data_IF_956868111136
#
_entry.id   IF_956868111136
#
_cell.length_a   1.000
_cell.length_b   1.000
_cell.length_c   1.000
_cell.angle_alpha   90.00
_cell.angle_beta   90.00
_cell.angle_gamma   90.00
#
_symmetry.space_group_name_H-M   'P 1'
#
loop_
_entity.id
_entity.type
_entity.pdbx_description
1 polymer ?
#
# COMPACT_ATOMS: atom_id res chain seq x y z
N UNK A 1 56.42 39.06 -27.86
CA UNK A 1 56.13 37.92 -26.13
C UNK A 1 55.21 38.86 -25.45
N UNK A 2 53.65 38.43 -25.73
CA UNK A 2 53.31 38.59 -24.06
C UNK A 2 51.67 37.34 -25.12
N UNK A 3 51.92 36.57 -23.47
CA UNK A 3 50.82 35.58 -23.96
C UNK A 3 49.53 35.84 -23.81
N UNK A 4 48.41 35.04 -24.79
CA UNK A 4 46.67 35.12 -24.69
C UNK A 4 46.33 34.75 -22.93
N UNK A 5 45.39 35.63 -22.53
CA UNK A 5 45.24 35.86 -21.30
C UNK A 5 44.28 34.54 -21.51
N UNK A 6 44.25 33.38 -20.55
CA UNK A 6 44.23 32.28 -20.37
C UNK A 6 42.84 32.80 -19.01
N UNK A 7 41.73 32.59 -19.66
CA UNK A 7 40.26 32.79 -18.66
C UNK A 7 40.34 31.65 -18.57
N UNK A 8 40.38 30.70 -17.57
CA UNK A 8 39.60 29.59 -16.95
C UNK A 8 38.79 30.03 -15.84
N UNK A 9 37.47 30.39 -15.94
CA UNK A 9 36.93 30.94 -15.93
C UNK A 9 35.64 29.22 -15.39
N UNK A 10 36.62 27.85 -15.06
CA UNK A 10 35.65 27.16 -14.97
C UNK A 10 35.43 26.52 -13.55
N UNK A 11 34.72 27.58 -12.84
CA UNK A 11 34.18 27.19 -11.61
C UNK A 11 32.53 27.33 -11.80
N UNK A 12 32.03 26.94 -12.76
CA UNK A 12 30.19 26.55 -13.18
C UNK A 12 30.31 25.27 -12.66
N UNK A 13 30.45 25.14 -10.97
CA UNK A 13 30.40 23.43 -10.43
C UNK A 13 28.63 23.70 -10.86
N UNK A 14 27.62 23.26 -11.39
CA UNK A 14 26.79 22.92 -11.56
C UNK A 14 26.83 21.77 -10.48
N UNK A 15 26.13 22.58 -9.48
CA UNK A 15 25.22 22.12 -8.40
C UNK A 15 24.21 20.88 -8.97
N UNK A 16 23.97 20.01 -10.10
CA UNK A 16 23.80 19.16 -10.49
C UNK A 16 23.24 18.22 -9.30
N UNK A 17 22.07 18.93 -8.08
CA UNK A 17 20.84 18.31 -7.50
C UNK A 17 20.30 17.33 -8.65
N UNK A 18 20.82 16.07 -8.66
CA UNK A 18 20.13 15.19 -9.25
C UNK A 18 19.23 14.68 -8.45
N UNK A 19 18.15 15.59 -8.13
CA UNK A 19 17.03 15.32 -7.91
C UNK A 19 15.67 14.51 -8.45
N UNK A 20 16.49 13.88 -9.03
CA UNK A 20 15.70 13.23 -10.07
C UNK A 20 16.16 11.75 -10.02
N UNK A 21 17.17 11.67 -9.31
CA UNK A 21 17.50 9.74 -8.94
C UNK A 21 17.33 9.88 -7.68
N UNK A 22 17.25 10.61 -6.65
CA UNK A 22 16.95 10.45 -5.54
C UNK A 22 15.23 10.48 -4.76
N UNK A 23 14.13 11.04 -5.75
CA UNK A 23 12.77 10.58 -6.17
C UNK A 23 12.33 9.52 -6.33
N UNK A 24 13.06 8.84 -7.33
CA UNK A 24 12.66 7.61 -7.73
C UNK A 24 12.71 6.34 -7.03
N UNK A 25 13.12 6.62 -5.54
CA UNK A 25 12.72 5.21 -4.42
C UNK A 25 11.27 6.28 -3.51
N UNK A 26 10.29 6.88 -3.88
CA UNK A 26 9.87 8.16 -2.98
C UNK A 26 9.60 7.48 -1.15
N UNK A 27 10.04 7.78 -0.43
CA UNK A 27 10.05 7.26 1.19
C UNK A 27 8.48 7.14 1.43
N UNK A 28 7.76 7.77 0.62
CA UNK A 28 6.13 7.49 0.83
C UNK A 28 5.38 6.50 0.14
N UNK A 29 6.13 5.59 -0.99
CA UNK A 29 5.56 4.45 -1.38
C UNK A 29 6.01 3.27 -0.41
N UNK A 30 7.55 3.54 -0.09
CA UNK A 30 7.57 2.29 0.92
C UNK A 30 7.09 2.53 2.33
N UNK A 31 6.50 3.87 2.70
CA UNK A 31 6.23 3.93 4.33
C UNK A 31 4.84 3.35 3.89
N UNK A 32 3.76 3.58 2.79
CA UNK A 32 2.75 2.72 2.65
C UNK A 32 2.62 1.64 2.18
N UNK A 33 3.66 1.00 1.88
CA UNK A 33 3.54 -0.58 1.99
C UNK A 33 3.97 -1.15 3.73
N UNK A 34 4.56 -0.09 4.60
CA UNK A 34 4.98 -0.95 5.69
C UNK A 34 3.51 -0.80 6.24
N UNK A 35 2.79 0.12 6.15
CA UNK A 35 1.75 0.80 7.07
C UNK A 35 0.43 -0.39 6.37
N UNK A 36 0.56 -0.88 5.17
CA UNK A 36 -0.38 -1.88 4.98
C UNK A 36 0.08 -3.40 5.42
N UNK A 37 1.35 -3.54 5.49
CA UNK A 37 1.89 -4.68 5.94
C UNK A 37 1.53 -4.88 7.44
N UNK A 38 1.03 -3.39 8.57
CA UNK A 38 1.01 -3.63 10.09
C UNK A 38 -0.62 -3.83 9.10
N UNK A 39 -1.03 -3.28 8.89
CA UNK A 39 -2.72 -3.19 8.87
C UNK A 39 -3.38 -5.15 8.55
N UNK A 40 -2.49 -5.17 7.71
CA UNK A 40 -2.45 -6.54 7.03
C UNK A 40 -2.22 -7.70 8.65
N UNK A 41 -1.23 -7.42 9.12
CA UNK A 41 -1.32 -8.00 10.41
C UNK A 41 -1.87 -7.89 11.74
N UNK A 42 -2.63 -6.80 11.98
CA UNK A 42 -3.55 -6.64 12.78
C UNK A 42 -4.85 -7.25 12.47
N UNK A 43 -5.18 -7.29 11.44
CA UNK A 43 -6.58 -7.91 10.53
C UNK A 43 -6.54 -9.26 10.56
N UNK A 44 -5.31 -9.80 10.29
CA UNK A 44 -4.91 -10.95 10.37
C UNK A 44 -5.14 -11.83 12.01
N UNK A 45 -4.18 -11.09 12.52
CA UNK A 45 -4.59 -11.55 14.50
C UNK A 45 -5.61 -11.28 15.12
N UNK A 46 -6.69 -9.90 14.53
CA UNK A 46 -7.81 -10.02 15.38
C UNK A 46 -8.61 -11.49 14.93
N UNK A 47 -8.39 -11.58 13.15
CA UNK A 47 -9.13 -12.92 12.59
C UNK A 47 -9.00 -14.03 13.30
N UNK A 48 -7.74 -14.53 13.94
CA UNK A 48 -7.57 -15.81 14.05
C UNK A 48 -8.15 -15.86 15.46
N UNK A 49 -7.82 -14.41 16.65
CA UNK A 49 -8.59 -14.34 17.59
C UNK A 49 -10.00 -14.43 17.57
N UNK A 50 -10.85 -13.80 16.45
CA UNK A 50 -12.07 -14.38 16.75
C UNK A 50 -12.92 -15.32 15.94
N UNK A 51 -12.00 -16.29 15.32
CA UNK A 51 -12.64 -17.33 15.34
C UNK A 51 -11.83 -18.57 16.38
N UNK A 52 -11.12 -18.47 17.18
CA UNK A 52 -10.49 -19.11 18.43
C UNK A 52 -11.48 -18.56 19.16
N UNK A 53 -12.35 -17.31 19.35
CA UNK A 53 -13.39 -17.05 20.24
C UNK A 53 -14.40 -17.92 19.71
N UNK A 54 -15.08 -19.28 19.91
CA UNK A 54 -15.70 -20.05 19.45
C UNK A 54 -17.33 -19.82 19.77
N UNK A 55 -17.63 -18.46 19.86
CA UNK A 55 -19.27 -17.81 20.20
C UNK A 55 -19.54 -18.26 19.04
N UNK A 56 -21.23 -18.83 19.38
CA UNK A 56 -22.52 -19.39 18.90
C UNK A 56 -22.69 -19.29 17.20
N UNK A 57 -22.08 -18.05 16.77
CA UNK A 57 -22.09 -17.55 15.05
C UNK A 57 -20.75 -17.81 14.53
N UNK A 58 -20.85 -19.26 13.81
CA UNK A 58 -20.01 -19.74 13.22
C UNK A 58 -18.86 -18.37 12.41
N UNK A 59 -17.59 -17.89 12.74
CA UNK A 59 -16.87 -17.59 12.04
C UNK A 59 -17.01 -17.05 10.15
N UNK A 60 -17.81 -16.37 9.65
CA UNK A 60 -18.19 -16.38 8.35
C UNK A 60 -16.66 -16.41 6.98
N UNK A 61 -16.96 -17.40 6.72
CA UNK A 61 -15.61 -17.46 5.59
C UNK A 61 -15.35 -16.84 4.81
N UNK A 62 -15.91 -15.38 4.71
CA UNK A 62 -15.79 -14.75 3.75
C UNK A 62 -15.03 -13.99 4.53
N UNK A 63 -14.75 -13.15 5.67
CA UNK A 63 -13.70 -12.79 5.94
C UNK A 63 -12.14 -13.29 6.21
N UNK A 64 -11.79 -14.87 5.99
CA UNK A 64 -10.66 -15.38 5.49
C UNK A 64 -10.51 -15.47 4.52
N UNK A 65 -11.19 -15.19 3.56
CA UNK A 65 -10.75 -15.05 2.08
C UNK A 65 -10.24 -13.30 1.81
N UNK A 66 -11.18 -12.89 2.60
CA UNK A 66 -10.55 -11.56 2.30
C UNK A 66 -9.03 -10.83 2.73
N UNK A 67 -8.87 -11.65 4.00
CA UNK A 67 -7.57 -11.52 4.57
C UNK A 67 -6.27 -12.43 3.52
N UNK A 68 -6.89 -12.79 3.12
CA UNK A 68 -5.86 -14.03 1.96
C UNK A 68 -5.46 -13.07 0.70
N UNK A 69 -7.13 -12.25 0.11
CA UNK A 69 -7.28 -11.66 -0.99
C UNK A 69 -6.17 -10.25 -0.63
N UNK A 70 -6.16 -10.01 0.87
CA UNK A 70 -5.31 -8.32 1.03
C UNK A 70 -3.70 -8.93 0.92
N UNK A 71 -3.62 -10.19 1.05
CA UNK A 71 -1.95 -10.50 1.53
C UNK A 71 -2.18 -10.29 -0.01
N UNK A 72 -2.34 -11.07 -1.10
CA UNK A 72 -2.40 -11.06 -2.08
C UNK A 72 -2.07 -10.00 -3.02
N UNK A 73 -2.72 -8.81 -2.58
CA UNK A 73 -2.78 -7.33 -3.55
C UNK A 73 -1.45 -6.74 -2.69
N UNK A 74 -1.12 -7.05 -1.44
CA UNK A 74 -0.09 -6.34 -0.79
C UNK A 74 1.52 -6.91 -1.43
N UNK A 75 1.25 -8.41 -2.12
CA UNK A 75 2.90 -9.04 -2.85
C UNK A 75 2.71 -8.18 -3.85
N UNK A 76 1.18 -8.11 -4.76
CA UNK A 76 1.14 -7.78 -6.23
C UNK A 76 2.27 -6.13 -6.58
N UNK A 77 1.44 -5.44 -5.20
CA UNK A 77 1.70 -4.17 -5.38
C UNK A 77 3.60 -3.86 -5.11
N UNK A 78 3.97 -4.83 -4.00
CA UNK A 78 5.13 -5.04 -4.46
C UNK A 78 6.51 -5.15 -5.39
N UNK A 79 5.46 -6.31 -6.31
CA UNK A 79 6.15 -6.61 -7.12
C UNK A 79 5.83 -5.54 -8.68
N UNK A 80 4.90 -5.22 -8.30
CA UNK A 80 4.97 -3.93 -9.25
C UNK A 80 6.18 -2.96 -9.21
N UNK A 81 5.83 -2.45 -8.02
CA UNK A 81 7.20 -1.21 -7.35
C UNK A 81 8.77 -2.23 -7.60
N UNK A 82 8.71 -3.30 -7.43
CA UNK A 82 10.34 -3.96 -7.95
C UNK A 82 10.82 -3.40 -9.47
N UNK A 83 9.44 -4.23 -10.30
CA UNK A 83 9.83 -4.23 -11.45
C UNK A 83 9.77 -2.76 -12.36
N UNK A 84 9.38 -1.98 -11.76
CA UNK A 84 9.32 -0.41 -12.39
C UNK A 84 8.45 -0.13 -13.66
N UNK A 85 7.57 -1.49 -13.77
CA UNK A 85 6.59 -1.39 -14.96
C UNK A 85 5.39 -0.74 -14.74
N UNK A 86 5.07 -0.23 -14.12
CA UNK A 86 4.29 0.93 -13.62
C UNK A 86 3.27 1.55 -14.83
N UNK A 87 3.71 1.74 -16.26
CA UNK A 87 2.80 2.04 -17.13
C UNK A 87 2.25 1.25 -18.02
N UNK A 88 2.66 -0.29 -18.17
CA UNK A 88 1.81 -1.41 -18.80
C UNK A 88 1.08 -1.88 -17.63
N UNK A 89 1.08 -2.03 -16.34
CA UNK A 89 0.18 -3.03 -15.85
C UNK A 89 -0.66 -2.37 -14.70
N UNK A 90 -0.87 -1.04 -14.89
CA UNK A 90 -1.77 0.21 -13.89
C UNK A 90 -2.70 -0.06 -13.54
N UNK A 91 -3.64 -0.64 -15.12
CA UNK A 91 -5.04 -0.99 -15.11
C UNK A 91 -5.65 -1.46 -14.78
N UNK A 92 -4.68 -2.82 -14.28
CA UNK A 92 -4.67 -4.06 -14.16
C UNK A 92 -4.48 -4.13 -12.17
N UNK A 93 -3.94 -3.74 -11.74
CA UNK A 93 -3.23 -3.14 -10.39
C UNK A 93 -4.48 -2.87 -9.86
N UNK A 94 -5.06 -1.33 -10.84
CA UNK A 94 -6.15 -0.58 -9.95
C UNK A 94 -7.44 -1.34 -10.32
N UNK A 95 -7.61 -2.32 -11.18
CA UNK A 95 -8.75 -2.99 -10.90
C UNK A 95 -8.66 -4.18 -9.75
N UNK A 96 -7.62 -4.87 -9.41
CA UNK A 96 -7.37 -5.13 -8.53
C UNK A 96 -7.95 -4.94 -7.11
N UNK A 97 -7.45 -3.71 -7.11
CA UNK A 97 -7.28 -2.99 -6.22
C UNK A 97 -8.74 -2.24 -5.18
N UNK A 98 -9.35 -1.95 -6.33
CA UNK A 98 -10.74 -1.60 -6.17
C UNK A 98 -11.79 -2.63 -5.75
N UNK A 99 -11.52 -4.34 -6.45
CA UNK A 99 -12.41 -5.31 -5.97
C UNK A 99 -12.23 -5.40 -4.42
N UNK A 100 -10.82 -5.46 -4.15
CA UNK A 100 -9.93 -5.21 -2.23
C UNK A 100 -10.62 -4.54 -1.60
N UNK A 101 -10.90 -3.38 -2.14
CA UNK A 101 -12.16 -2.28 -1.02
C UNK A 101 -13.16 -2.51 -1.33
N UNK A 102 -13.90 -3.44 -2.29
CA UNK A 102 -15.18 -3.73 -1.99
C UNK A 102 -15.62 -4.46 -1.08
N UNK A 103 -14.75 -5.80 -1.05
CA UNK A 103 -14.27 -6.74 -0.49
C UNK A 103 -14.49 -6.50 1.32
N UNK A 104 -13.09 -5.16 1.31
CA UNK A 104 -13.06 -4.91 2.57
C UNK A 104 -14.40 -4.14 2.63
N UNK A 105 -15.07 -3.17 2.42
CA UNK A 105 -16.32 -2.48 2.96
C UNK A 105 -17.17 -3.44 3.74
N UNK A 106 -17.60 -4.72 2.79
CA UNK A 106 -18.81 -5.66 3.52
C UNK A 106 -17.94 -6.03 4.76
N UNK A 107 -16.63 -6.55 4.29
CA UNK A 107 -15.96 -7.51 5.94
C UNK A 107 -15.95 -6.23 7.19
N UNK A 108 -15.98 -5.00 7.01
CA UNK A 108 -16.21 -3.64 8.45
C UNK A 108 -17.73 -4.27 8.29
N UNK A 109 -18.46 -3.79 7.58
CA UNK A 109 -20.02 -3.97 7.77
C UNK A 109 -20.63 -4.95 8.60
N UNK A 110 -20.02 -6.38 8.34
CA UNK A 110 -20.42 -7.49 9.24
C UNK A 110 -19.41 -7.16 10.66
N UNK A 111 -18.68 -6.92 11.00
CA UNK A 111 -17.43 -6.49 12.45
C UNK A 111 -18.14 -6.30 13.13
N UNK A 112 -18.84 -4.76 12.68
CA UNK A 112 -19.18 -3.23 13.24
C UNK A 112 -20.12 -3.58 14.36
N UNK A 113 -21.20 -4.89 13.98
CA UNK A 113 -22.61 -4.92 14.95
C UNK A 113 -21.80 -5.98 15.78
N UNK A 114 -20.56 -6.27 16.58
CA UNK A 114 -20.81 -7.77 17.39
C UNK A 114 -19.64 -6.42 18.51
N UNK A 115 -20.51 -6.50 19.73
CA UNK A 115 -19.60 -6.11 21.56
C UNK A 115 -18.43 -7.17 21.30
N UNK A 116 -17.73 -7.53 20.82
CA UNK A 116 -16.58 -7.88 21.43
C UNK A 116 -15.31 -7.21 20.68
N UNK A 117 -14.45 -6.96 22.12
CA UNK A 117 -13.56 -6.05 21.73
C UNK A 117 -12.54 -6.60 20.17
N UNK A 118 -12.33 -8.44 20.14
CA UNK A 118 -11.26 -8.66 19.52
C UNK A 118 -12.23 -8.28 17.93
N UNK A 119 -13.19 -8.06 17.55
CA UNK A 119 -13.78 -7.85 16.21
C UNK A 119 -14.24 -6.40 16.00
N UNK A 120 -14.14 -5.36 16.90
CA UNK A 120 -13.33 -4.26 16.96
C UNK A 120 -11.99 -3.97 16.48
N UNK A 121 -10.96 -4.55 16.95
CA UNK A 121 -9.80 -4.32 16.60
C UNK A 121 -9.31 -4.50 14.99
N UNK A 122 -10.61 -5.80 14.52
CA UNK A 122 -10.77 -6.31 13.72
C UNK A 122 -10.99 -4.93 12.39
N UNK A 123 -12.13 -4.44 12.95
CA UNK A 123 -13.03 -3.91 12.22
C UNK A 123 -12.03 -2.35 11.45
N UNK A 124 -11.23 -2.06 12.96
CA UNK A 124 -10.21 -0.87 12.69
C UNK A 124 -9.00 -1.31 11.46
N UNK A 125 -8.63 -2.61 11.72
CA UNK A 125 -7.51 -3.65 10.72
C UNK A 125 -8.03 -2.99 9.54
N UNK A 126 -9.17 -3.64 9.01
CA UNK A 126 -9.56 -3.39 7.28
C UNK A 126 -9.99 -2.26 7.17
N UNK A 127 -10.82 -1.40 8.17
CA UNK A 127 -10.57 0.25 7.41
C UNK A 127 -9.65 0.77 7.58
N UNK A 128 -8.12 0.47 7.79
CA UNK A 128 -6.73 0.66 7.67
C UNK A 128 -6.54 0.37 6.20
N UNK A 129 -6.71 -0.97 5.62
CA UNK A 129 -6.46 -1.33 4.16
C UNK A 129 -7.58 -0.76 3.62
N UNK A 130 -8.95 -0.43 3.37
CA UNK A 130 -9.65 0.46 2.63
C UNK A 130 -9.01 1.70 2.56
N UNK A 131 -8.19 2.33 3.50
CA UNK A 131 -7.95 3.91 3.19
C UNK A 131 -6.08 3.53 2.01
N UNK A 132 -5.42 2.73 2.89
CA UNK A 132 -4.39 2.16 2.18
C UNK A 132 -5.05 1.93 0.56
N UNK A 133 -5.75 0.96 0.27
CA UNK A 133 -6.33 0.83 -1.31
C UNK A 133 -6.49 1.98 -1.89
N UNK A 134 -7.01 2.87 -1.45
CA UNK A 134 -7.32 4.70 -2.13
C UNK A 134 -6.29 5.27 -2.68
N UNK A 135 -5.19 5.43 -1.44
CA UNK A 135 -4.14 5.60 -1.70
C UNK A 135 -3.08 5.49 -2.68
N UNK A 136 -3.50 4.26 -2.64
CA UNK A 136 -2.52 3.12 -4.40
C UNK A 136 -3.54 3.30 -5.51
N UNK A 137 -4.40 3.65 -5.41
CA UNK A 137 -5.37 3.64 -6.77
C UNK A 137 -5.30 5.38 -7.15
N UNK A 138 -4.76 6.02 -6.49
CA UNK A 138 -4.54 7.34 -6.56
C UNK A 138 -2.79 7.54 -7.26
N UNK A 139 -2.05 7.22 -6.17
CA UNK A 139 -0.71 7.10 -6.76
C UNK A 139 -0.51 6.34 -8.48
N UNK A 140 -1.38 4.95 -8.44
CA UNK A 140 -1.38 4.21 -9.96
C UNK A 140 -2.06 5.12 -10.91
N UNK A 141 -2.97 5.81 -10.33
CA UNK A 141 -3.51 6.74 -11.28
C UNK A 141 -3.24 8.06 -12.02
N UNK A 142 -2.68 8.59 -11.24
CA UNK A 142 -1.46 9.89 -11.83
C UNK A 142 -0.13 9.27 -12.96
N UNK A 143 -0.10 9.50 -14.57
CA UNK A 143 0.60 8.88 -14.83
C UNK A 143 1.39 10.61 -15.03
N UNK A 144 2.10 10.64 -14.33
CA UNK A 144 3.29 11.39 -14.59
C UNK A 144 4.46 10.93 -15.68
#
# INVERSE_FOLDING_TARGET
>A
MNRPIDTKDCTTTRQRSTGIDNILRDPFALATILASAFAWLITFLSSAISAAQHDTNPYPNYCWFSVIFMFCLIVGIFMVLVSDTIPTYYVATVGFLSAGLILTSSSVNDLIYTSNGAKEVAAAGFTSLSILSIIWIFYFSSPV
#
